data_IF_532965919490
#
_entry.id   IF_532965919490
#
_cell.length_a   1.000
_cell.length_b   1.000
_cell.length_c   1.000
_cell.angle_alpha   90.00
_cell.angle_beta   90.00
_cell.angle_gamma   90.00
#
_symmetry.space_group_name_H-M   'P 1'
#
loop_
_entity.id
_entity.type
_entity.pdbx_description
1 polymer ?
#
# COMPACT_ATOMS: atom_id res chain seq x y z
N UNK A 1 25.16 -122.95 72.25
CA UNK A 1 24.37 -122.46 71.06
C UNK A 1 22.96 -123.35 70.86
N UNK A 2 21.65 -123.74 71.16
CA UNK A 2 20.40 -124.35 70.90
C UNK A 2 20.08 -123.83 69.45
N UNK A 3 19.25 -125.16 69.33
CA UNK A 3 18.52 -124.47 67.85
C UNK A 3 17.98 -123.50 67.93
N UNK A 4 17.20 -123.35 69.18
CA UNK A 4 16.28 -121.82 69.76
C UNK A 4 17.09 -121.01 69.51
N UNK A 5 18.50 -120.58 70.03
CA UNK A 5 19.14 -119.36 69.89
C UNK A 5 19.82 -119.46 68.77
N UNK A 6 19.57 -120.09 67.91
CA UNK A 6 19.83 -119.91 66.24
C UNK A 6 18.47 -118.95 65.46
N UNK A 7 17.27 -119.85 66.10
CA UNK A 7 16.23 -119.41 64.84
C UNK A 7 16.06 -117.74 65.57
N UNK A 8 16.44 -117.43 67.45
CA UNK A 8 15.90 -116.20 68.17
C UNK A 8 16.85 -115.15 67.35
N UNK A 9 18.01 -115.45 67.06
CA UNK A 9 19.44 -114.95 66.44
C UNK A 9 18.85 -114.44 65.08
N UNK A 10 17.94 -115.58 64.30
CA UNK A 10 17.60 -115.18 62.82
C UNK A 10 16.65 -114.10 62.88
N UNK A 11 15.21 -114.01 63.78
CA UNK A 11 14.24 -113.78 63.70
C UNK A 11 14.89 -112.47 64.51
N UNK A 12 15.82 -111.74 65.00
CA UNK A 12 16.29 -110.41 65.40
C UNK A 12 16.88 -109.97 64.04
N UNK A 13 17.80 -110.90 63.03
CA UNK A 13 18.10 -110.70 62.64
C UNK A 13 17.52 -109.46 61.30
N UNK A 14 16.15 -110.53 61.12
CA UNK A 14 15.15 -110.32 60.08
C UNK A 14 14.71 -109.08 60.36
N UNK A 15 14.21 -109.20 61.69
CA UNK A 15 13.30 -107.48 62.35
C UNK A 15 14.57 -106.38 62.14
N UNK A 16 15.86 -106.56 62.23
CA UNK A 16 17.05 -105.36 62.41
C UNK A 16 17.04 -105.25 60.69
N UNK A 17 17.04 -106.01 59.87
CA UNK A 17 16.53 -105.84 58.33
C UNK A 17 15.47 -104.82 57.99
N UNK A 18 13.78 -105.69 58.94
CA UNK A 18 13.14 -104.67 58.50
C UNK A 18 13.31 -103.54 58.63
N UNK A 19 13.94 -103.14 59.56
CA UNK A 19 13.68 -102.11 59.94
C UNK A 19 14.87 -101.07 58.86
N UNK A 20 15.87 -101.56 58.71
CA UNK A 20 16.87 -101.06 57.97
C UNK A 20 16.30 -100.54 56.50
N UNK A 21 14.97 -101.80 56.13
CA UNK A 21 14.30 -101.74 55.00
C UNK A 21 13.57 -100.23 54.96
N UNK A 22 12.63 -100.43 56.25
CA UNK A 22 11.54 -99.43 56.42
C UNK A 22 12.55 -97.54 56.56
N UNK A 23 13.75 -97.52 57.08
CA UNK A 23 14.19 -96.48 57.21
C UNK A 23 15.01 -96.27 56.37
N UNK A 24 15.15 -97.01 54.91
CA UNK A 24 15.82 -96.60 53.95
C UNK A 24 14.53 -96.27 53.13
N UNK A 25 13.32 -96.77 52.79
CA UNK A 25 12.22 -96.56 52.71
C UNK A 25 11.22 -95.00 52.79
N UNK A 26 12.05 -94.85 53.97
CA UNK A 26 11.12 -93.38 54.52
C UNK A 26 12.40 -92.59 53.85
N UNK A 27 13.74 -92.89 54.11
CA UNK A 27 14.65 -91.44 53.39
C UNK A 27 14.35 -91.45 52.18
N UNK A 28 14.40 -92.47 51.19
CA UNK A 28 13.70 -92.33 49.91
C UNK A 28 12.65 -91.43 49.40
N UNK A 29 11.20 -91.78 50.30
CA UNK A 29 10.26 -91.20 49.94
C UNK A 29 10.69 -89.59 50.33
N UNK A 30 11.39 -89.16 51.63
CA UNK A 30 12.00 -87.53 51.70
C UNK A 30 12.92 -87.13 50.57
N UNK A 31 13.87 -87.91 50.22
CA UNK A 31 15.02 -87.73 49.24
C UNK A 31 13.78 -87.24 47.96
N UNK A 32 13.00 -88.18 47.32
CA UNK A 32 12.06 -87.87 46.06
C UNK A 32 11.15 -86.62 46.42
N UNK A 33 10.44 -86.58 47.59
CA UNK A 33 9.76 -85.51 48.20
C UNK A 33 10.81 -83.85 47.83
N UNK A 34 12.22 -84.30 48.37
CA UNK A 34 12.84 -82.83 48.08
C UNK A 34 13.27 -82.68 46.50
N UNK A 35 13.77 -83.80 46.03
CA UNK A 35 13.77 -83.45 44.61
C UNK A 35 12.73 -82.38 44.00
N UNK A 36 11.49 -83.38 44.33
CA UNK A 36 10.88 -82.72 43.26
C UNK A 36 10.17 -81.19 44.09
N UNK A 37 10.01 -81.11 44.97
CA UNK A 37 10.56 -79.70 45.36
C UNK A 37 11.18 -78.98 45.19
N UNK A 38 12.46 -78.70 44.99
CA UNK A 38 13.58 -78.10 43.78
C UNK A 38 13.60 -78.19 42.87
N UNK A 39 12.68 -79.22 42.15
CA UNK A 39 12.20 -79.27 40.66
C UNK A 39 10.99 -77.89 40.26
N UNK A 40 10.21 -78.33 41.15
CA UNK A 40 9.09 -76.99 41.08
C UNK A 40 9.64 -75.54 41.66
N UNK A 41 10.97 -75.62 42.23
CA UNK A 41 11.29 -74.32 42.41
C UNK A 41 12.26 -73.58 41.33
N UNK A 42 12.90 -74.75 41.08
CA UNK A 42 13.98 -74.33 39.40
C UNK A 42 13.01 -74.36 38.44
N UNK A 43 11.39 -74.66 38.57
CA UNK A 43 11.01 -74.41 37.19
C UNK A 43 10.43 -73.16 37.66
N UNK A 44 9.91 -72.44 39.06
CA UNK A 44 9.42 -71.27 38.80
C UNK A 44 10.27 -70.08 38.90
N UNK A 45 11.41 -70.23 39.44
CA UNK A 45 12.66 -69.22 39.27
C UNK A 45 13.26 -69.22 37.62
N UNK A 46 12.46 -70.36 36.64
CA UNK A 46 13.14 -70.44 35.39
C UNK A 46 11.69 -69.46 34.85
N UNK A 47 10.63 -69.78 35.16
CA UNK A 47 9.22 -68.72 34.59
C UNK A 47 9.85 -67.52 34.76
N UNK A 48 9.73 -66.79 36.29
CA UNK A 48 9.88 -65.59 36.57
C UNK A 48 11.28 -64.64 35.70
N UNK A 49 12.49 -65.63 35.60
CA UNK A 49 13.09 -65.17 34.66
C UNK A 49 13.37 -65.00 33.76
N UNK A 50 12.47 -66.33 32.61
CA UNK A 50 12.35 -65.74 31.59
C UNK A 50 11.15 -64.82 31.64
N UNK A 51 10.10 -64.13 32.43
CA UNK A 51 9.21 -63.00 32.33
C UNK A 51 9.93 -61.48 32.34
N UNK A 52 11.08 -61.85 33.65
CA UNK A 52 11.95 -61.07 33.58
C UNK A 52 12.80 -60.17 32.74
N UNK A 53 13.63 -61.59 31.67
CA UNK A 53 13.99 -61.05 30.23
C UNK A 53 13.41 -60.61 29.54
N UNK A 54 12.19 -60.80 29.10
CA UNK A 54 10.81 -60.37 28.75
C UNK A 54 10.37 -59.04 28.55
N UNK A 55 10.53 -58.50 29.58
CA UNK A 55 10.38 -57.72 30.62
C UNK A 55 11.84 -56.19 29.89
N UNK A 56 12.87 -56.96 29.80
CA UNK A 56 13.82 -56.02 29.77
C UNK A 56 13.85 -55.89 27.99
N UNK A 57 13.69 -56.78 27.38
CA UNK A 57 13.02 -56.86 25.95
C UNK A 57 12.58 -55.87 25.31
N UNK A 58 11.44 -55.67 26.26
CA UNK A 58 10.50 -54.81 25.66
C UNK A 58 10.43 -53.49 25.88
N UNK A 59 11.65 -53.36 27.33
CA UNK A 59 11.79 -51.96 27.66
C UNK A 59 12.65 -51.16 26.91
N UNK A 60 13.56 -52.40 26.24
CA UNK A 60 15.18 -52.04 25.30
C UNK A 60 14.17 -51.52 24.12
N UNK A 61 13.33 -51.93 23.46
CA UNK A 61 12.16 -51.96 22.21
C UNK A 61 11.58 -50.32 22.40
N UNK A 62 11.55 -50.60 23.24
CA UNK A 62 10.58 -49.19 23.59
C UNK A 62 11.79 -48.08 23.72
N UNK A 63 12.52 -47.94 24.36
CA UNK A 63 13.58 -47.02 24.57
C UNK A 63 14.06 -46.88 23.07
N UNK A 64 14.68 -47.54 21.84
CA UNK A 64 14.81 -47.73 21.00
C UNK A 64 13.85 -46.94 19.73
N UNK A 65 12.61 -47.21 20.30
CA UNK A 65 11.68 -46.18 19.84
C UNK A 65 11.43 -45.25 19.79
N UNK A 66 11.60 -44.94 20.82
CA UNK A 66 11.97 -43.58 21.37
C UNK A 66 12.81 -42.91 21.12
N UNK A 67 13.87 -43.29 20.81
CA UNK A 67 15.31 -42.52 20.77
C UNK A 67 14.97 -42.08 19.14
N UNK A 68 14.77 -42.96 18.29
CA UNK A 68 14.47 -43.10 16.97
C UNK A 68 12.96 -41.87 16.08
N UNK A 69 12.14 -41.74 17.45
CA UNK A 69 11.27 -40.55 17.09
C UNK A 69 11.81 -39.39 17.96
N UNK A 70 12.70 -39.12 18.85
CA UNK A 70 13.19 -38.17 19.22
C UNK A 70 14.30 -37.07 17.71
N UNK A 71 14.78 -38.16 17.84
CA UNK A 71 16.43 -38.34 16.62
C UNK A 71 15.21 -37.53 15.17
N UNK A 72 14.28 -38.05 15.45
CA UNK A 72 13.16 -37.26 13.92
C UNK A 72 12.39 -36.00 14.31
N UNK A 73 12.34 -35.75 15.39
CA UNK A 73 11.64 -34.33 16.00
C UNK A 73 12.88 -33.53 15.93
N UNK A 74 14.12 -34.02 16.09
CA UNK A 74 15.36 -33.49 16.53
C UNK A 74 15.51 -32.17 14.80
N UNK A 75 15.70 -33.53 13.98
CA UNK A 75 15.86 -33.55 13.00
C UNK A 75 14.65 -32.21 12.07
N UNK A 76 13.42 -32.64 12.67
CA UNK A 76 12.38 -31.51 11.74
C UNK A 76 12.51 -30.13 12.19
N UNK A 77 13.00 -30.18 13.71
CA UNK A 77 13.10 -28.67 14.24
C UNK A 77 14.40 -27.89 13.46
N UNK A 78 15.26 -28.90 13.65
CA UNK A 78 16.29 -28.13 12.47
C UNK A 78 16.05 -27.78 11.42
N UNK A 79 15.26 -28.72 10.28
CA UNK A 79 14.70 -27.95 9.44
C UNK A 79 14.10 -26.95 9.10
N UNK A 80 13.05 -26.78 10.15
CA UNK A 80 12.19 -26.08 10.68
C UNK A 80 13.07 -24.40 10.75
N UNK A 81 13.85 -24.46 11.60
CA UNK A 81 14.72 -23.53 11.72
C UNK A 81 16.01 -22.83 10.95
N UNK A 82 16.13 -23.73 10.17
CA UNK A 82 16.61 -23.69 8.59
C UNK A 82 16.10 -22.82 7.55
N UNK A 83 14.62 -23.27 7.74
CA UNK A 83 13.63 -22.41 6.50
C UNK A 83 12.95 -20.94 7.51
N UNK A 84 13.10 -20.88 8.65
CA UNK A 84 12.75 -19.53 9.23
C UNK A 84 14.17 -18.75 9.11
N UNK A 85 15.16 -19.30 9.12
CA UNK A 85 16.42 -18.30 8.99
C UNK A 85 16.50 -17.64 7.36
N UNK A 86 16.06 -18.66 6.42
CA UNK A 86 15.92 -18.44 4.76
C UNK A 86 14.50 -17.49 4.52
N UNK A 87 13.68 -17.65 5.18
CA UNK A 87 12.45 -16.64 5.36
C UNK A 87 12.98 -15.17 6.04
N UNK A 88 13.86 -15.21 6.90
CA UNK A 88 14.42 -13.91 7.54
C UNK A 88 15.24 -13.09 6.66
N UNK A 89 16.46 -13.98 6.47
CA UNK A 89 17.26 -13.51 5.15
C UNK A 89 16.49 -13.26 3.61
N UNK A 90 15.42 -13.62 3.34
CA UNK A 90 14.77 -12.77 2.33
C UNK A 90 13.81 -11.75 2.59
N UNK A 91 13.34 -11.76 3.77
CA UNK A 91 12.39 -11.01 3.83
C UNK A 91 13.73 -9.31 4.09
N UNK A 92 14.90 -10.11 5.19
CA UNK A 92 15.80 -8.38 4.92
C UNK A 92 16.22 -8.09 3.70
N UNK A 93 17.00 -9.07 2.51
CA UNK A 93 16.74 -8.56 1.37
C UNK A 93 15.92 -8.01 0.37
N UNK A 94 14.31 -7.79 0.92
CA UNK A 94 13.80 -7.50 -0.07
C UNK A 94 13.49 -5.93 0.77
N UNK A 95 13.36 -5.61 2.62
CA UNK A 95 13.78 -4.42 3.18
C UNK A 95 14.63 -3.64 2.42
N UNK A 96 16.31 -4.12 2.61
CA UNK A 96 17.18 -3.83 1.74
C UNK A 96 17.06 -2.68 0.06
N UNK A 97 16.01 -3.64 -0.29
CA UNK A 97 16.14 -3.17 -1.81
C UNK A 97 15.15 -2.30 -1.90
N UNK A 98 14.40 -2.15 -0.96
CA UNK A 98 13.01 -1.46 -0.99
C UNK A 98 13.63 0.32 -0.47
N UNK A 99 14.45 -0.28 0.30
CA UNK A 99 15.12 1.18 0.75
C UNK A 99 16.19 1.93 -0.52
N UNK A 100 16.65 0.95 -0.74
CA UNK A 100 17.46 1.26 -2.41
C UNK A 100 16.46 2.42 -3.51
N UNK A 101 15.50 1.62 -3.64
CA UNK A 101 14.46 1.69 -4.09
C UNK A 101 13.31 3.67 -3.93
N UNK A 102 13.55 3.31 -2.53
CA UNK A 102 12.81 4.67 -2.12
C UNK A 102 14.33 5.49 -2.16
N UNK A 103 15.35 5.66 -1.72
CA UNK A 103 16.32 6.79 -1.72
C UNK A 103 16.61 7.32 -2.87
N UNK A 104 16.04 6.44 -4.13
CA UNK A 104 16.65 6.35 -5.59
C UNK A 104 15.12 7.40 -5.84
N UNK A 105 13.95 7.21 -5.60
CA UNK A 105 12.84 7.83 -6.00
C UNK A 105 13.01 9.25 -4.82
N UNK A 106 13.60 9.50 -3.96
CA UNK A 106 13.93 10.89 -3.00
C UNK A 106 14.73 11.83 -3.37
N UNK A 107 16.30 10.83 -4.48
CA UNK A 107 17.10 11.57 -5.16
C UNK A 107 16.66 12.39 -6.46
N UNK A 108 15.45 11.51 -6.65
CA UNK A 108 14.83 11.87 -7.80
C UNK A 108 14.02 13.19 -7.96
N UNK A 109 13.64 12.68 -6.82
CA UNK A 109 12.24 13.90 -6.49
C UNK A 109 13.43 15.59 -6.18
N UNK A 110 14.02 15.42 -5.15
CA UNK A 110 14.96 16.11 -5.00
C UNK A 110 15.37 17.52 -6.00
N UNK A 111 16.04 16.46 -7.06
CA UNK A 111 16.39 16.50 -8.14
C UNK A 111 15.23 17.49 -9.20
N UNK A 112 14.21 16.97 -9.15
CA UNK A 112 12.89 17.81 -9.76
C UNK A 112 12.61 19.01 -8.98
N UNK A 113 12.46 19.07 -7.83
CA UNK A 113 12.17 20.28 -6.92
C UNK A 113 13.26 21.26 -7.28
N UNK A 114 14.18 21.32 -7.59
CA UNK A 114 15.28 22.04 -7.64
C UNK A 114 15.43 22.58 -8.90
N UNK A 115 14.98 21.78 -10.23
CA UNK A 115 14.59 21.89 -11.24
C UNK A 115 13.18 23.15 -11.91
N UNK A 116 12.43 22.52 -10.95
CA UNK A 116 11.09 23.50 -10.95
C UNK A 116 11.72 24.99 -9.96
N UNK A 117 12.54 25.04 -9.22
CA UNK A 117 12.77 26.15 -8.44
C UNK A 117 13.77 27.03 -9.58
N UNK A 118 15.20 26.54 -9.85
CA UNK A 118 15.55 27.34 -11.10
C UNK A 118 14.87 27.45 -12.09
N UNK A 119 13.54 26.95 -12.74
CA UNK A 119 12.69 27.30 -13.82
C UNK A 119 11.92 28.46 -13.13
N UNK A 120 11.23 28.57 -11.97
CA UNK A 120 10.87 29.70 -11.61
C UNK A 120 11.79 30.53 -10.98
N UNK A 121 13.00 30.75 -10.99
CA UNK A 121 13.91 32.12 -10.36
C UNK A 121 14.06 32.42 -12.06
N UNK A 122 14.40 32.33 -12.91
CA UNK A 122 14.35 32.16 -14.47
C UNK A 122 13.51 32.76 -14.83
N UNK A 123 12.37 32.27 -15.08
CA UNK A 123 11.14 33.02 -15.14
C UNK A 123 10.81 34.18 -15.05
N UNK A 124 11.10 34.35 -13.27
CA UNK A 124 10.27 35.46 -12.68
C UNK A 124 11.81 36.98 -13.51
N UNK A 125 12.90 36.55 -13.19
CA UNK A 125 13.76 37.16 -14.11
C UNK A 125 13.54 37.58 -15.26
N UNK A 126 13.23 36.31 -16.12
CA UNK A 126 12.31 37.09 -17.66
C UNK A 126 11.28 37.73 -17.47
N UNK A 127 10.08 37.56 -16.84
CA UNK A 127 9.07 38.47 -16.31
C UNK A 127 9.75 39.94 -16.06
N UNK A 128 10.66 40.01 -14.94
CA UNK A 128 11.44 41.12 -14.99
C UNK A 128 11.95 42.13 -15.81
N UNK A 129 12.68 41.38 -16.58
CA UNK A 129 12.88 42.19 -18.01
C UNK A 129 12.40 42.62 -18.75
N UNK A 130 11.09 41.75 -19.20
CA UNK A 130 9.92 41.56 -20.08
C UNK A 130 9.28 43.49 -19.64
N UNK A 131 8.79 43.25 -18.45
CA UNK A 131 8.15 44.36 -17.74
C UNK A 131 9.01 45.39 -18.02
N UNK A 132 10.22 45.56 -17.46
CA UNK A 132 11.07 47.03 -17.81
C UNK A 132 11.63 47.71 -18.86
N UNK A 133 11.34 46.14 -20.06
CA UNK A 133 11.63 46.70 -21.47
C UNK A 133 10.10 47.21 -21.77
N UNK A 134 9.11 46.95 -21.47
CA UNK A 134 7.53 47.21 -21.73
C UNK A 134 7.56 48.77 -21.03
N UNK A 135 7.71 48.96 -19.76
CA UNK A 135 7.94 50.04 -18.93
C UNK A 135 8.85 50.82 -19.76
N UNK A 136 10.37 51.06 -20.37
CA UNK A 136 10.80 51.73 -21.43
C UNK A 136 9.90 52.17 -22.51
N UNK A 137 9.36 51.04 -23.02
CA UNK A 137 8.54 51.41 -24.57
C UNK A 137 7.30 52.16 -24.26
N UNK A 138 6.99 52.05 -22.95
CA UNK A 138 5.55 52.83 -22.55
C UNK A 138 5.85 54.34 -22.76
N UNK A 139 7.31 55.01 -21.59
CA UNK A 139 7.75 56.12 -21.42
C UNK A 139 8.91 56.70 -22.62
N UNK A 140 9.03 55.52 -23.63
CA UNK A 140 9.32 56.40 -25.04
C UNK A 140 8.02 56.66 -26.13
N UNK A 141 7.18 56.40 -25.57
CA UNK A 141 6.04 56.07 -26.46
C UNK A 141 5.40 57.50 -26.20
N UNK A 142 5.32 57.65 -24.70
CA UNK A 142 4.78 58.91 -23.99
C UNK A 142 5.35 60.58 -24.17
N UNK A 143 6.60 59.92 -24.53
CA UNK A 143 7.36 61.17 -25.02
C UNK A 143 7.22 61.44 -26.24
N UNK A 144 7.24 60.47 -27.22
CA UNK A 144 6.93 60.83 -28.68
C UNK A 144 5.72 61.29 -28.86
N UNK A 145 4.80 60.76 -28.14
CA UNK A 145 3.17 61.34 -28.01
C UNK A 145 3.26 62.86 -28.00
N UNK A 146 3.89 63.25 -26.89
CA UNK A 146 4.39 64.92 -26.53
C UNK A 146 5.24 65.26 -27.33
N UNK A 147 6.18 64.92 -27.91
CA UNK A 147 6.47 66.05 -29.00
C UNK A 147 5.68 65.85 -30.29
N UNK A 148 5.35 64.80 -30.63
CA UNK A 148 4.10 65.34 -31.64
C UNK A 148 3.15 66.20 -31.54
N UNK A 149 2.28 66.17 -30.03
CA UNK A 149 1.48 67.37 -29.93
C UNK A 149 2.28 69.07 -29.66
N UNK A 150 3.14 68.71 -29.24
CA UNK A 150 4.07 70.48 -29.13
C UNK A 150 4.71 70.42 -30.77
N UNK A 151 4.68 69.69 -32.07
CA UNK A 151 5.19 70.10 -33.07
C UNK A 151 3.55 70.13 -34.06
N UNK A 152 2.33 69.54 -33.95
CA UNK A 152 1.15 70.14 -34.37
C UNK A 152 0.62 71.37 -33.60
N UNK A 153 0.59 71.82 -32.19
CA UNK A 153 0.00 73.20 -32.24
C UNK A 153 0.49 74.36 -32.58
N UNK A 154 2.17 74.50 -32.71
CA UNK A 154 2.47 75.84 -33.87
C UNK A 154 1.41 76.08 -35.36
N UNK A 155 0.93 74.28 -36.02
CA UNK A 155 0.69 74.47 -37.26
C UNK A 155 -1.03 74.60 -36.90
N UNK A 156 -1.38 73.75 -35.91
CA UNK A 156 -3.18 74.42 -35.63
C UNK A 156 -3.33 76.20 -35.31
N UNK A 157 -2.27 76.53 -34.60
CA UNK A 157 -2.20 77.98 -35.04
C UNK A 157 -2.22 78.73 -35.98
N UNK A 158 -1.18 78.18 -36.71
CA UNK A 158 -1.04 78.79 -38.18
C UNK A 158 -2.27 78.59 -38.98
N UNK A 159 -2.94 77.78 -38.65
CA UNK A 159 -3.97 77.44 -39.62
C UNK A 159 -5.40 77.95 -38.95
N UNK A 160 -5.55 78.32 -37.48
CA UNK A 160 -6.14 79.05 -37.14
C UNK A 160 -6.07 80.96 -37.60
N UNK A 161 -4.34 81.20 -37.88
CA UNK A 161 -4.48 82.54 -37.96
C UNK A 161 -4.24 82.84 -38.97
N UNK A 162 -4.34 81.90 -40.25
CA UNK A 162 -4.74 82.04 -41.53
C UNK A 162 -6.32 82.34 -41.74
N UNK A 163 -7.17 81.08 -41.05
CA UNK A 163 -8.70 81.45 -41.25
C UNK A 163 -8.90 82.62 -40.51
N UNK A 164 -8.42 83.18 -39.65
CA UNK A 164 -8.85 84.78 -39.33
C UNK A 164 -8.26 85.65 -39.88
N UNK A 165 -7.08 85.73 -41.33
CA UNK A 165 -7.10 86.34 -42.02
C UNK A 165 -7.91 86.03 -42.98
N UNK A 166 -8.53 85.17 -43.73
CA UNK A 166 -9.26 85.13 -44.56
C UNK A 166 -10.72 85.70 -44.40
N UNK A 167 -11.23 85.21 -43.33
CA UNK A 167 -12.08 86.18 -42.69
C UNK A 167 -12.12 87.58 -42.48
N UNK A 168 -11.06 88.09 -42.44
CA UNK A 168 -10.87 89.82 -42.53
C UNK A 168 -10.50 90.41 -43.70
N UNK A 169 -9.97 89.41 -44.59
CA UNK A 169 -9.76 89.54 -46.38
C UNK A 169 -11.07 89.63 -46.79
N UNK A 170 -12.26 88.68 -46.18
CA UNK A 170 -13.52 88.22 -47.06
C UNK A 170 -14.49 89.74 -46.35
N UNK A 171 -14.57 89.90 -45.13
CA UNK A 171 -15.15 91.01 -44.83
C UNK A 171 -14.58 92.21 -45.57
N UNK A 172 -13.03 92.64 -45.51
CA UNK A 172 -12.49 93.74 -46.27
C UNK A 172 -13.44 94.13 -47.73
N UNK A 173 -12.86 92.85 -48.48
CA UNK A 173 -13.45 92.21 -49.71
C UNK A 173 -15.46 92.89 -49.83
N UNK A 174 -16.08 92.26 -49.12
CA UNK A 174 -17.23 92.77 -49.06
C UNK A 174 -17.58 94.13 -48.35
N UNK A 175 -16.80 94.65 -47.59
CA UNK A 175 -16.71 96.07 -47.46
C UNK A 175 -16.70 96.98 -48.65
N UNK A 176 -15.62 96.70 -49.66
CA UNK A 176 -15.13 97.46 -50.79
C UNK A 176 -16.30 96.67 -52.16
N UNK A 177 -17.01 95.67 -52.08
CA UNK A 177 -18.19 95.24 -52.93
C UNK A 177 -19.29 96.35 -52.42
N UNK A 178 -19.39 96.84 -50.88
CA UNK A 178 -20.32 97.55 -50.94
C UNK A 178 -20.18 98.70 -50.98
N UNK A 179 -19.20 99.55 -51.13
CA UNK A 179 -18.54 100.90 -51.50
C UNK A 179 -19.03 100.89 -52.71
N UNK A 180 -18.00 99.98 -53.71
CA UNK A 180 -17.88 100.15 -55.25
C UNK A 180 -19.40 99.59 -55.91
N UNK A 181 -20.07 98.94 -55.10
CA UNK A 181 -21.41 98.62 -56.08
C UNK A 181 -22.86 98.83 -55.22
N UNK A 182 -22.75 99.83 -54.21
CA UNK A 182 -23.87 99.86 -53.47
C UNK A 182 -24.99 98.87 -53.05
N UNK A 183 -24.29 97.79 -52.93
CA UNK A 183 -25.62 96.89 -52.31
C UNK A 183 -24.50 95.97 -51.10
N UNK A 184 -25.32 95.58 -49.88
CA UNK A 184 -24.93 94.68 -48.97
C UNK A 184 -25.39 93.23 -49.73
N UNK A 185 -24.41 92.67 -50.27
CA UNK A 185 -24.79 91.44 -50.23
C UNK A 185 -25.14 90.67 -49.04
N UNK A 186 -26.00 90.22 -48.64
CA UNK A 186 -26.86 88.90 -47.72
C UNK A 186 -26.11 88.16 -48.01
N UNK A 187 -25.38 87.53 -46.87
CA UNK A 187 -24.81 85.90 -46.66
C UNK A 187 -25.21 84.77 -47.84
N UNK A 188 -24.65 84.36 -48.54
CA UNK A 188 -25.00 83.14 -49.00
C UNK A 188 -24.99 82.10 -48.05
N UNK A 189 -25.75 81.39 -47.57
CA UNK A 189 -25.78 80.44 -46.01
C UNK A 189 -25.21 79.46 -47.41
N UNK A 190 -23.57 78.88 -46.52
CA UNK A 190 -22.92 78.04 -47.12
C UNK A 190 -23.31 76.41 -46.74
N UNK A 191 -24.17 75.88 -47.86
CA UNK A 191 -24.73 74.24 -47.41
C UNK A 191 -23.97 73.39 -47.58
N UNK A 192 -23.22 72.65 -46.60
CA UNK A 192 -22.98 71.30 -47.43
C UNK A 192 -21.28 70.38 -46.66
N UNK A 193 -21.70 69.45 -45.50
CA UNK A 193 -21.32 68.66 -45.94
C UNK A 193 -21.54 68.07 -45.06
N UNK A 194 -22.62 66.69 -45.03
CA UNK A 194 -23.10 66.10 -44.58
C UNK A 194 -22.29 64.95 -44.98
N UNK A 195 -21.13 64.49 -44.46
CA UNK A 195 -20.68 63.22 -44.25
C UNK A 195 -21.47 61.96 -43.36
N UNK A 196 -21.98 60.63 -44.48
CA UNK A 196 -22.04 59.61 -44.34
C UNK A 196 -22.10 58.74 -42.95
N UNK A 197 -22.87 58.45 -42.46
CA UNK A 197 -23.23 57.19 -41.81
C UNK A 197 -22.57 55.70 -42.43
N UNK A 198 -21.52 55.39 -41.56
CA UNK A 198 -21.46 53.88 -41.72
C UNK A 198 -22.07 53.11 -40.46
N UNK A 199 -22.64 52.19 -41.00
CA UNK A 199 -23.44 50.82 -40.55
C UNK A 199 -22.94 50.01 -39.45
N UNK A 200 -23.72 48.95 -38.79
CA UNK A 200 -23.62 48.51 -37.33
C UNK A 200 -22.61 47.35 -37.20
N UNK A 201 -22.29 47.98 -35.68
CA UNK A 201 -22.18 46.68 -34.71
C UNK A 201 -22.17 45.40 -35.01
N UNK A 202 -21.58 44.54 -35.68
CA UNK A 202 -22.07 42.77 -35.34
C UNK A 202 -21.54 42.12 -33.73
N UNK A 203 -22.90 42.05 -33.61
CA UNK A 203 -22.32 41.14 -31.93
C UNK A 203 -21.64 39.51 -32.30
N UNK A 204 -20.84 39.81 -31.55
CA UNK A 204 -19.87 38.60 -31.42
C UNK A 204 -20.47 38.18 -29.38
N UNK A 205 -20.96 36.86 -29.85
CA UNK A 205 -21.36 36.28 -28.52
C UNK A 205 -20.25 35.57 -27.88
N UNK A 206 -19.79 35.67 -27.14
CA UNK A 206 -18.84 34.91 -26.25
C UNK A 206 -18.88 33.00 -26.51
N UNK A 207 -18.76 32.13 -26.85
CA UNK A 207 -18.92 30.69 -26.43
C UNK A 207 -18.08 30.85 -25.09
N UNK A 208 -18.70 30.55 -23.73
CA UNK A 208 -18.06 29.87 -22.83
C UNK A 208 -18.24 28.86 -22.71
N UNK A 209 -17.43 27.57 -23.29
CA UNK A 209 -17.03 26.11 -22.51
C UNK A 209 -15.76 26.75 -22.36
N UNK A 210 -15.91 26.53 -20.72
CA UNK A 210 -15.09 25.36 -19.90
C UNK A 210 -14.79 25.44 -18.40
N UNK A 211 -15.43 24.82 -17.49
CA UNK A 211 -14.77 23.89 -16.42
C UNK A 211 -14.92 24.99 -15.04
N UNK A 212 -16.49 24.95 -14.59
CA UNK A 212 -15.99 24.76 -12.97
C UNK A 212 -17.20 23.50 -12.69
N UNK A 213 -16.83 22.06 -12.75
CA UNK A 213 -17.07 21.35 -12.13
C UNK A 213 -17.26 21.44 -10.67
N UNK A 214 -17.83 21.67 -9.86
CA UNK A 214 -17.83 21.88 -8.33
C UNK A 214 -19.54 21.19 -7.75
N UNK A 215 -19.72 20.46 -7.00
CA UNK A 215 -21.12 20.16 -6.15
C UNK A 215 -22.68 19.73 -7.16
N UNK A 216 -22.15 18.42 -7.58
CA UNK A 216 -23.08 17.48 -7.97
C UNK A 216 -22.73 16.22 -7.05
N UNK A 217 -23.29 15.71 -6.18
CA UNK A 217 -23.44 15.08 -5.35
C UNK A 217 -24.19 14.18 -6.24
N UNK A 218 -23.34 12.86 -7.05
CA UNK A 218 -23.90 11.72 -7.44
C UNK A 218 -24.53 10.81 -6.59
N UNK A 219 -26.01 10.77 -6.90
CA UNK A 219 -26.75 9.91 -6.22
C UNK A 219 -26.49 8.32 -6.45
N UNK A 220 -25.31 8.29 -7.21
CA UNK A 220 -25.20 6.62 -7.36
C UNK A 220 -23.78 6.29 -7.34
N UNK A 221 -23.17 6.75 -6.44
CA UNK A 221 -22.34 6.14 -5.56
C UNK A 221 -22.41 5.80 -4.03
N UNK A 222 -21.68 4.16 -3.75
CA UNK A 222 -21.52 3.83 -2.43
C UNK A 222 -20.21 4.11 -1.80
N UNK A 223 -20.30 4.50 -0.74
CA UNK A 223 -19.19 5.05 0.28
C UNK A 223 -18.50 3.20 0.87
N UNK A 224 -17.10 3.00 1.12
CA UNK A 224 -16.62 2.47 1.36
C UNK A 224 -16.10 2.39 3.07
N UNK A 225 -16.80 1.83 3.57
CA UNK A 225 -17.01 1.84 5.12
C UNK A 225 -15.40 1.86 5.50
N UNK A 226 -14.07 1.16 5.04
CA UNK A 226 -12.79 0.55 5.41
C UNK A 226 -11.87 2.01 4.99
N UNK A 227 -11.73 2.74 3.93
CA UNK A 227 -11.22 3.59 3.68
C UNK A 227 -12.01 4.88 3.10
N UNK A 228 -13.40 5.05 3.21
CA UNK A 228 -14.21 6.72 3.31
C UNK A 228 -14.07 7.23 2.10
N UNK A 229 -13.71 6.10 0.50
CA UNK A 229 -13.85 6.68 -0.61
C UNK A 229 -14.90 5.75 -1.36
N UNK A 230 -15.92 6.61 -2.27
CA UNK A 230 -17.01 6.35 -2.68
C UNK A 230 -16.45 5.79 -4.45
N UNK A 231 -17.26 4.47 -4.66
CA UNK A 231 -17.15 3.82 -5.61
C UNK A 231 -18.45 3.55 -6.07
N UNK A 232 -18.85 3.07 -7.38
CA UNK A 232 -20.22 3.20 -8.00
C UNK A 232 -20.36 2.02 -8.23
N UNK A 233 -19.41 0.81 -6.98
CA UNK A 233 -19.82 -0.19 -6.61
C UNK A 233 -18.68 -0.60 -5.96
N UNK A 234 -18.66 -1.33 -5.13
CA UNK A 234 -17.70 -2.16 -4.08
C UNK A 234 -17.65 -3.43 -4.64
N UNK A 235 -16.63 -3.38 -5.15
CA UNK A 235 -16.21 -4.72 -6.21
C UNK A 235 -15.27 -5.75 -5.15
N UNK A 236 -15.03 -7.41 -5.54
CA UNK A 236 -14.78 -7.96 -4.57
C UNK A 236 -12.87 -7.51 -5.31
N UNK A 237 -12.40 -6.65 -6.59
CA UNK A 237 -11.26 -6.48 -6.41
C UNK A 237 -10.54 -5.06 -5.46
N UNK A 238 -11.45 -4.44 -4.97
CA UNK A 238 -11.71 -3.33 -4.08
C UNK A 238 -11.34 -4.07 -2.90
N UNK A 239 -12.48 -5.10 -2.34
CA UNK A 239 -11.74 -5.54 -0.92
C UNK A 239 -10.78 -6.20 -0.56
N UNK A 240 -10.34 -6.59 -2.20
CA UNK A 240 -8.78 -7.45 -1.68
C UNK A 240 -7.76 -6.67 -1.39
N UNK A 241 -7.84 -5.50 -1.81
CA UNK A 241 -6.67 -4.35 -0.99
C UNK A 241 -7.00 -3.93 0.37
N UNK A 242 -8.11 -4.54 1.43
CA UNK A 242 -8.44 -4.31 2.08
C UNK A 242 -7.91 -6.20 3.13
N UNK A 243 -7.83 -6.77 2.24
CA UNK A 243 -7.35 -8.02 2.64
C UNK A 243 -8.70 -8.75 2.88
N UNK A 244 -9.67 -8.43 3.06
CA UNK A 244 -11.38 -9.21 2.94
C UNK A 244 -12.07 -9.39 1.54
N UNK A 245 -12.64 -10.40 2.10
CA UNK A 245 -14.00 -10.80 1.33
C UNK A 245 -14.87 -10.25 1.13
N UNK A 246 -15.69 -10.35 0.29
CA UNK A 246 -17.52 -9.47 0.64
C UNK A 246 -17.82 -10.18 1.41
N UNK A 247 -17.79 -11.34 2.07
CA UNK A 247 -18.81 -11.97 2.60
C UNK A 247 -18.07 -11.75 4.35
N UNK A 248 -17.15 -11.27 3.98
CA UNK A 248 -15.87 -10.82 5.74
C UNK A 248 -16.78 -8.96 5.86
N UNK A 249 -16.67 -8.58 4.71
CA UNK A 249 -16.94 -7.08 4.51
C UNK A 249 -18.70 -7.03 5.16
N UNK A 250 -19.45 -7.67 4.68
CA UNK A 250 -20.91 -8.27 5.18
C UNK A 250 -20.72 -8.68 6.66
N UNK A 251 -20.23 -9.56 7.27
CA UNK A 251 -20.39 -9.60 8.41
C UNK A 251 -19.44 -8.85 9.34
N UNK A 252 -18.50 -7.66 9.08
CA UNK A 252 -17.99 -6.88 10.26
C UNK A 252 -18.74 -5.47 10.12
N UNK A 253 -19.69 -5.42 8.73
CA UNK A 253 -20.35 -3.68 8.86
C UNK A 253 -22.00 -3.97 8.74
N UNK A 254 -22.22 -5.68 8.49
CA UNK A 254 -23.86 -5.92 8.68
C UNK A 254 -24.21 -6.62 7.65
N UNK A 255 -24.85 -7.40 7.48
CA UNK A 255 -25.98 -7.74 6.27
C UNK A 255 -26.15 -7.17 5.37
N UNK A 256 -26.51 -5.44 5.50
CA UNK A 256 -27.23 -4.34 4.87
C UNK A 256 -26.19 -3.24 4.67
N UNK A 257 -24.96 -3.80 4.64
CA UNK A 257 -24.22 -2.81 4.12
C UNK A 257 -24.31 -2.54 2.69
N UNK A 258 -24.56 -1.74 1.76
CA UNK A 258 -24.69 -1.45 0.71
C UNK A 258 -23.80 -1.64 -0.04
N UNK A 259 -23.50 -2.24 -0.96
CA UNK A 259 -22.41 -2.57 -1.74
C UNK A 259 -22.65 -2.06 -3.33
N UNK A 260 -23.93 -2.06 -3.74
CA UNK A 260 -24.62 -1.25 -4.89
C UNK A 260 -25.43 0.03 -4.55
N UNK A 261 -25.27 0.78 -5.39
CA UNK A 261 -26.76 1.95 -5.10
C UNK A 261 -27.49 1.62 -5.50
N UNK A 262 -28.91 1.85 -5.11
CA UNK A 262 -30.43 1.30 -5.37
C UNK A 262 -30.59 -0.16 -4.16
N UNK A 263 -29.50 -0.63 -3.49
CA UNK A 263 -29.88 -1.96 -2.79
C UNK A 263 -30.55 -0.92 -1.42
N UNK A 264 -31.78 -0.90 -1.53
CA UNK A 264 -32.92 -0.83 -0.56
C UNK A 264 -33.85 -2.15 -0.16
#
# INVERSE_FOLDING_TARGET
MTVKDKHDAFAETREQFARAQDGFDQYADGFWSDVQEKRRLAEAFGDEAAELRSAFEQVEAAFDDYAATFEGDVAARRDAVGALHEEMAATHDAFAAALEEFDAYAGRFDQAVDAKRQGAAAFREEATATRDEFEQFAEAFDDGVEEHRRAVEPVLDAVEALRAEYQRAGESLSEAVVEFYGYEMLAAEDAGASSSAAEPFVEAEPESDDATADDEIHEDVVECRVCGEYYQAITESHLQTHDMSMQEYKDEHGPDATIYPGEE
#
